data_IF_095708529929
#
_entry.id   IF_095708529929
#
_cell.length_a   1.000
_cell.length_b   1.000
_cell.length_c   1.000
_cell.angle_alpha   90.00
_cell.angle_beta   90.00
_cell.angle_gamma   90.00
#
_symmetry.space_group_name_H-M   'P 1'
#
loop_
_entity.id
_entity.type
_entity.pdbx_description
1 polymer ?
#
# COMPACT_ATOMS: atom_id res chain seq x y z
N UNK A 1 6.16 -4.35 21.91
CA UNK A 1 5.06 -4.09 21.29
C UNK A 1 4.49 -5.42 21.11
N UNK A 2 3.15 -5.46 21.29
CA UNK A 2 2.47 -6.77 20.75
C UNK A 2 2.53 -7.17 19.03
N UNK A 3 2.62 -8.14 18.76
CA UNK A 3 2.53 -8.72 17.21
C UNK A 3 1.70 -7.87 16.73
N UNK A 4 0.73 -8.30 17.44
CA UNK A 4 -0.75 -7.39 16.55
C UNK A 4 -0.55 -6.00 16.39
N UNK A 5 -0.12 -5.18 16.98
CA UNK A 5 0.17 -3.62 16.81
C UNK A 5 1.33 -3.64 15.28
N UNK A 6 2.12 -4.29 15.73
CA UNK A 6 3.15 -4.33 14.46
C UNK A 6 3.04 -4.71 13.23
N UNK A 7 1.50 -5.59 13.25
CA UNK A 7 1.08 -5.69 11.53
C UNK A 7 0.71 -5.12 10.88
N UNK A 8 -0.24 -3.97 11.66
CA UNK A 8 -0.88 -2.31 11.32
C UNK A 8 0.03 -1.61 11.33
N UNK A 9 0.87 -1.38 11.87
CA UNK A 9 1.68 0.05 11.79
C UNK A 9 2.72 -0.44 10.69
N UNK A 10 3.59 -1.02 10.21
CA UNK A 10 4.14 -1.54 9.21
C UNK A 10 3.36 -0.89 8.02
N UNK A 11 2.62 -1.85 7.47
CA UNK A 11 1.59 -1.31 5.90
C UNK A 11 1.34 0.23 6.42
N UNK A 12 0.67 0.67 7.50
CA UNK A 12 0.44 2.45 7.69
C UNK A 12 1.60 3.16 7.25
N UNK A 13 2.84 2.57 7.75
CA UNK A 13 4.22 3.76 7.82
C UNK A 13 4.88 3.69 6.14
N UNK A 14 4.23 2.54 5.55
CA UNK A 14 4.70 2.61 4.29
C UNK A 14 3.62 3.19 3.27
N UNK A 15 2.53 3.10 3.33
CA UNK A 15 1.22 4.00 3.04
C UNK A 15 1.52 5.18 2.90
N UNK A 16 1.84 5.70 4.69
CA UNK A 16 2.43 7.42 4.47
C UNK A 16 3.07 8.07 3.91
N UNK A 17 4.54 6.99 3.85
CA UNK A 17 5.73 7.20 3.13
C UNK A 17 5.46 7.66 1.44
N UNK A 18 4.14 6.57 0.88
CA UNK A 18 3.60 6.72 -0.48
C UNK A 18 3.07 7.88 -0.59
N UNK A 19 2.30 8.52 0.32
CA UNK A 19 1.25 9.54 0.39
C UNK A 19 2.23 10.54 0.83
N UNK A 20 3.34 10.86 1.44
CA UNK A 20 4.29 12.25 1.09
C UNK A 20 4.66 12.11 0.11
N UNK A 21 5.00 10.99 -0.48
CA UNK A 21 5.92 11.41 -2.16
C UNK A 21 5.24 11.93 -2.45
N UNK A 22 3.61 11.41 -3.09
CA UNK A 22 2.96 12.04 -4.25
C UNK A 22 2.45 13.58 -3.86
N UNK A 23 2.29 13.84 -2.43
CA UNK A 23 2.09 15.14 -2.24
C UNK A 23 3.08 15.54 -2.64
N UNK A 24 4.66 15.82 -2.40
CA UNK A 24 5.86 16.63 -2.84
C UNK A 24 5.56 16.52 -4.06
N UNK A 25 5.73 15.50 -5.07
CA UNK A 25 5.39 15.87 -6.37
C UNK A 25 4.41 16.71 -6.69
N UNK A 26 3.10 16.40 -6.51
CA UNK A 26 1.93 17.62 -6.98
C UNK A 26 2.29 18.54 -6.87
N UNK A 27 3.34 19.16 -5.19
CA UNK A 27 3.71 20.35 -4.77
C UNK A 27 4.50 20.93 -5.96
N UNK A 28 5.61 19.96 -6.93
CA UNK A 28 6.55 20.76 -7.94
C UNK A 28 5.55 20.78 -9.17
N UNK A 29 4.61 19.90 -9.28
CA UNK A 29 3.77 19.99 -10.35
C UNK A 29 2.81 21.36 -10.27
N UNK A 30 2.24 21.58 -9.05
CA UNK A 30 1.99 22.84 -9.04
C UNK A 30 2.64 24.02 -8.75
N UNK A 31 3.80 24.40 -8.71
CA UNK A 31 4.40 25.18 -8.55
C UNK A 31 5.11 25.66 -10.34
N UNK A 32 5.07 24.07 -10.58
CA UNK A 32 5.28 24.70 -12.04
C UNK A 32 4.32 25.12 -13.31
N UNK A 33 3.17 24.58 -13.06
CA UNK A 33 1.66 24.99 -13.55
C UNK A 33 0.68 25.37 -12.07
N UNK A 34 0.28 26.41 -11.89
CA UNK A 34 -0.47 26.72 -11.07
C UNK A 34 -1.99 26.32 -10.66
N UNK A 35 -2.37 25.89 -11.86
CA UNK A 35 -3.50 25.49 -12.36
C UNK A 35 -3.86 24.49 -12.59
N UNK A 36 -2.55 23.76 -11.94
CA UNK A 36 -3.13 22.08 -11.60
C UNK A 36 -3.06 22.12 -9.67
N UNK A 37 -4.67 21.87 -9.54
CA UNK A 37 -4.55 21.25 -8.18
C UNK A 37 -4.09 20.53 -7.35
N UNK A 38 -3.04 20.54 -6.16
CA UNK A 38 -2.00 19.95 -5.53
C UNK A 38 -2.71 18.51 -5.11
N UNK A 39 -4.01 18.84 -4.62
CA UNK A 39 -4.79 17.66 -3.73
C UNK A 39 -5.24 17.07 -4.87
N UNK A 40 -6.29 17.16 -5.69
CA UNK A 40 -6.17 16.44 -6.76
C UNK A 40 -5.51 15.62 -7.04
N UNK A 41 -4.67 16.04 -8.25
CA UNK A 41 -3.42 15.55 -8.68
C UNK A 41 -2.60 14.16 -7.82
N UNK A 42 -2.43 14.75 -6.40
CA UNK A 42 -2.09 13.83 -5.36
C UNK A 42 -2.73 12.43 -4.96
N UNK A 43 -3.86 12.90 -5.11
CA UNK A 43 -5.24 12.02 -4.88
C UNK A 43 -5.26 11.05 -6.23
N UNK A 44 -4.96 11.76 -7.38
CA UNK A 44 -4.65 10.66 -8.44
C UNK A 44 -3.43 9.23 -9.03
N UNK A 45 -3.04 10.34 -8.03
CA UNK A 45 -1.39 9.23 -7.87
C UNK A 45 -2.13 8.14 -7.11
N UNK A 46 -1.95 8.55 -6.01
CA UNK A 46 -2.47 7.55 -4.98
C UNK A 46 -3.34 6.35 -4.85
N UNK A 47 -4.26 6.68 -5.95
CA UNK A 47 -5.51 5.50 -6.81
C UNK A 47 -4.44 5.33 -7.44
N UNK A 48 -3.88 5.71 -8.74
CA UNK A 48 -2.85 4.74 -9.20
C UNK A 48 -2.20 3.61 -8.94
N UNK A 49 -1.58 4.11 -7.98
CA UNK A 49 -0.84 3.31 -6.77
C UNK A 49 -1.34 2.45 -6.21
N UNK A 50 -2.66 2.52 -5.53
CA UNK A 50 -3.23 1.64 -4.78
C UNK A 50 -3.75 0.58 -6.20
N UNK A 51 -4.22 0.67 -7.58
CA UNK A 51 -4.64 -0.17 -8.18
C UNK A 51 -3.27 -1.52 -8.49
N UNK A 52 -2.21 -0.29 -8.68
CA UNK A 52 -0.85 -1.01 -8.93
C UNK A 52 -0.18 -2.12 -7.82
N UNK A 53 -0.55 -1.60 -6.33
CA UNK A 53 -0.26 -2.55 -5.00
C UNK A 53 -1.50 -3.87 -4.88
N UNK A 54 -2.76 -3.62 -5.78
CA UNK A 54 -3.79 -4.25 -5.20
C UNK A 54 -3.33 -5.54 -6.49
N UNK A 55 -2.64 -5.33 -7.65
CA UNK A 55 -2.08 -6.33 -8.39
C UNK A 55 -1.52 -6.99 -8.00
N UNK A 56 -0.31 -6.79 -7.59
CA UNK A 56 1.10 -7.09 -6.94
C UNK A 56 0.92 -8.09 -5.68
N UNK A 57 0.05 -7.32 -4.54
CA UNK A 57 -0.60 -7.74 -3.61
C UNK A 57 -1.21 -9.19 -3.38
N UNK A 58 -1.72 -9.01 -4.82
CA UNK A 58 -3.01 -10.06 -4.88
C UNK A 58 -1.74 -11.27 -5.51
N UNK A 59 -1.18 -10.94 -6.66
CA UNK A 59 -0.17 -11.90 -7.26
C UNK A 59 0.83 -12.78 -6.28
N UNK A 60 1.12 -11.83 -5.13
CA UNK A 60 1.93 -12.73 -4.54
C UNK A 60 1.20 -13.27 -3.36
N UNK A 61 0.11 -13.16 -2.99
CA UNK A 61 -0.91 -13.93 -2.27
C UNK A 61 -1.46 -15.11 -2.59
N UNK A 62 -1.64 -15.03 -4.40
CA UNK A 62 -2.19 -16.25 -4.62
C UNK A 62 -1.34 -17.44 -4.52
N UNK A 63 0.27 -17.17 -4.57
CA UNK A 63 1.06 -17.92 -3.52
C UNK A 63 0.84 -18.97 -2.29
N UNK A 64 -0.09 -18.41 -1.70
CA UNK A 64 -0.13 -19.27 -0.62
C UNK A 64 -0.62 -20.58 -0.62
N UNK A 65 0.34 -21.33 0.08
CA UNK A 65 -0.10 -22.99 -0.38
C UNK A 65 -1.71 -23.33 0.23
N UNK A 66 -2.16 -24.47 -0.52
CA UNK A 66 -3.66 -24.36 0.30
C UNK A 66 -3.80 -25.10 1.64
N UNK A 67 -2.89 -26.25 1.48
CA UNK A 67 -2.66 -26.95 2.50
C UNK A 67 -1.88 -26.56 3.76
N UNK A 68 -2.02 -26.38 4.99
CA UNK A 68 -1.79 -25.71 5.94
C UNK A 68 -0.19 -26.35 6.56
N UNK A 69 0.07 -27.80 6.20
CA UNK A 69 1.06 -28.11 6.75
C UNK A 69 2.21 -28.27 5.21
N UNK A 70 1.94 -28.01 4.28
CA UNK A 70 2.62 -27.49 3.23
C UNK A 70 3.34 -25.77 3.26
N UNK A 71 2.71 -25.38 4.58
CA UNK A 71 3.28 -23.77 4.64
C UNK A 71 5.18 -23.94 5.37
N UNK A 72 5.09 -25.01 6.07
CA UNK A 72 6.23 -25.23 6.55
C UNK A 72 7.53 -26.61 6.18
N UNK A 73 8.83 -26.51 5.94
CA UNK A 73 9.47 -28.00 5.67
C UNK A 73 9.51 -28.53 6.61
N UNK A 74 10.31 -29.81 6.61
CA UNK A 74 10.34 -30.65 7.26
C UNK A 74 11.24 -30.44 8.63
N UNK A 75 11.64 -29.60 8.39
CA UNK A 75 12.65 -29.03 9.74
C UNK A 75 12.27 -27.65 9.84
N UNK A 76 10.75 -27.54 9.78
CA UNK A 76 9.74 -26.27 10.20
C UNK A 76 10.42 -24.89 10.06
N UNK A 77 10.98 -24.51 9.48
CA UNK A 77 11.35 -23.58 8.13
C UNK A 77 9.84 -23.24 7.25
N UNK A 78 9.93 -21.53 7.24
CA UNK A 78 8.85 -21.73 6.32
C UNK A 78 9.21 -21.30 5.17
N UNK A 79 8.26 -22.45 3.98
CA UNK A 79 8.37 -22.34 2.36
C UNK A 79 8.24 -20.83 1.68
N UNK A 80 9.14 -20.67 0.72
CA UNK A 80 9.63 -19.69 -0.13
C UNK A 80 7.86 -19.17 -0.48
N UNK A 81 7.51 -19.68 -0.64
CA UNK A 81 5.91 -19.42 -1.07
C UNK A 81 5.16 -18.86 0.10
N UNK A 82 5.11 -19.66 0.94
CA UNK A 82 4.42 -19.24 2.50
C UNK A 82 5.35 -17.21 2.78
N UNK A 83 6.50 -17.22 2.88
CA UNK A 83 7.01 -16.09 2.97
C UNK A 83 6.73 -14.87 1.63
N UNK A 84 6.07 -15.27 0.66
CA UNK A 84 6.08 -14.37 -0.57
C UNK A 84 4.08 -13.96 -0.31
N UNK A 85 3.50 -14.95 0.06
CA UNK A 85 2.23 -14.39 0.52
C UNK A 85 1.63 -13.79 1.26
N UNK A 86 2.93 -13.78 2.25
CA UNK A 86 3.36 -13.10 3.70
C UNK A 86 2.97 -11.97 3.52
N UNK A 87 4.32 -11.60 2.42
CA UNK A 87 4.57 -10.51 2.20
C UNK A 87 3.43 -9.68 1.23
N UNK A 88 2.46 -10.60 -0.01
CA UNK A 88 1.46 -10.19 -0.62
C UNK A 88 0.53 -9.58 0.29
N UNK A 89 0.01 -10.22 1.10
CA UNK A 89 -1.19 -9.79 2.20
C UNK A 89 -0.37 -8.53 3.23
N UNK A 90 0.41 -8.09 3.41
CA UNK A 90 1.00 -6.93 3.63
C UNK A 90 0.85 -5.77 2.60
N UNK A 91 1.26 -5.95 1.27
CA UNK A 91 1.02 -5.06 0.57
C UNK A 91 -0.07 -4.78 0.37
N UNK A 92 -1.19 -5.67 0.61
CA UNK A 92 -2.83 -6.05 0.62
C UNK A 92 -3.55 -4.99 1.46
N UNK A 93 -2.69 -5.17 2.55
CA UNK A 93 -2.75 -4.35 3.46
C UNK A 93 -2.71 -2.63 3.56
N UNK A 94 -1.48 -2.64 3.02
CA UNK A 94 -0.78 -1.57 2.91
C UNK A 94 -1.46 -0.15 1.50
N UNK A 95 -2.41 -1.15 0.47
CA UNK A 95 -3.00 -0.63 -0.75
C UNK A 95 -4.65 0.06 0.04
N UNK A 96 -4.93 -0.30 1.36
CA UNK A 96 -5.84 -0.33 2.07
C UNK A 96 -5.93 1.36 2.54
N UNK A 97 -4.99 1.50 2.93
CA UNK A 97 -4.34 2.56 3.56
C UNK A 97 -3.97 3.75 2.50
N UNK A 98 -3.11 3.38 1.49
CA UNK A 98 -2.92 4.09 0.28
C UNK A 98 -4.15 4.60 -0.42
N UNK A 99 -5.28 3.77 -0.24
CA UNK A 99 -7.03 4.04 -0.57
C UNK A 99 -7.36 5.19 0.65
N UNK A 100 -7.09 5.26 1.53
CA UNK A 100 -7.87 5.83 2.39
C UNK A 100 -6.82 7.52 2.37
N UNK A 101 -6.28 7.40 2.07
CA UNK A 101 -5.26 8.71 2.07
C UNK A 101 -5.58 9.15 0.25
N UNK A 102 -5.83 8.45 -0.34
CA UNK A 102 -6.39 9.04 -1.84
C UNK A 102 -7.62 9.86 -1.22
N UNK A 103 -8.51 9.27 -0.64
CA UNK A 103 -10.16 9.42 -0.27
C UNK A 103 -9.81 10.58 0.62
N UNK A 104 -8.82 10.72 1.42
CA UNK A 104 -8.80 11.99 2.55
C UNK A 104 -8.15 12.99 1.88
N UNK A 105 -7.24 12.70 1.10
CA UNK A 105 -6.90 13.88 0.19
C UNK A 105 -7.22 14.50 -1.10
N UNK A 106 -8.28 13.34 -1.86
CA UNK A 106 -9.08 14.04 -2.49
C UNK A 106 -10.80 14.68 -2.23
N UNK A 107 -10.83 14.25 -0.64
CA UNK A 107 -11.92 15.02 -0.27
C UNK A 107 -11.15 16.50 0.53
N UNK A 108 -10.23 16.63 0.51
CA UNK A 108 -9.67 18.33 0.96
C UNK A 108 -9.76 19.02 -0.52
N UNK A 109 -9.52 18.39 -1.68
CA UNK A 109 -9.02 19.06 -3.03
C UNK A 109 -10.35 19.67 -3.56
N UNK A 110 -11.77 18.66 -2.81
CA UNK A 110 -12.88 19.02 -3.14
C UNK A 110 -13.66 20.27 -1.83
N UNK A 111 -12.74 20.69 -1.29
CA UNK A 111 -13.04 21.44 -0.42
C UNK A 111 -12.18 22.84 -0.36
N UNK A 112 -11.00 23.15 -1.06
CA UNK A 112 -10.76 23.99 -1.40
C UNK A 112 -10.21 24.23 -2.46
#
# INVERSE_FOLDING_TARGET
>A
MPKDIRSVLQPLSIASGIAMIDVIIAMIITIADPTVSLFMTASVYLILEFGVMLILGACFMSRQPLEDDKRFDKQGAPVRSWIWAMRGKKVLISSLFVLMFAFCIGGLGMLF
#
